data_IF_074709906605
#
_entry.id   IF_074709906605
#
_cell.length_a   1.000
_cell.length_b   1.000
_cell.length_c   1.000
_cell.angle_alpha   90.00
_cell.angle_beta   90.00
_cell.angle_gamma   90.00
#
_symmetry.space_group_name_H-M   'P 1'
#
loop_
_entity.id
_entity.type
_entity.pdbx_description
1 polymer ?
#
# COMPACT_ATOMS: atom_id res chain seq x y z
N UNK A 1 -15.14 -18.99 -9.49
CA UNK A 1 -15.29 -17.96 -8.22
C UNK A 1 -14.60 -18.13 -6.74
N UNK A 2 -13.58 -17.73 -6.36
CA UNK A 2 -13.09 -17.90 -5.31
C UNK A 2 -11.55 -17.41 -5.17
N UNK A 3 -11.95 -15.85 -5.24
CA UNK A 3 -10.85 -15.25 -5.42
C UNK A 3 -10.52 -14.05 -3.96
N UNK A 4 -11.49 -14.00 -3.12
CA UNK A 4 -11.79 -13.05 -2.51
C UNK A 4 -11.18 -13.12 -0.97
N UNK A 5 -10.46 -14.23 -0.30
CA UNK A 5 -10.28 -14.33 1.07
C UNK A 5 -8.46 -14.08 1.21
N UNK A 6 -8.11 -14.50 -0.22
CA UNK A 6 -6.73 -14.21 -0.21
C UNK A 6 -5.90 -12.21 -0.08
N UNK A 7 -6.68 -11.29 -1.00
CA UNK A 7 -6.86 -9.87 -1.45
C UNK A 7 -7.22 -9.42 0.08
N UNK A 8 -8.12 -10.15 1.19
CA UNK A 8 -8.19 -9.29 2.36
C UNK A 8 -7.06 -9.25 3.18
N UNK A 9 -6.18 -10.51 3.36
CA UNK A 9 -5.39 -10.14 4.39
C UNK A 9 -3.76 -9.67 3.27
N UNK A 10 -3.66 -9.84 2.39
CA UNK A 10 -3.33 -8.65 1.89
C UNK A 10 -3.06 -7.33 1.91
N UNK A 11 -4.64 -6.62 1.99
CA UNK A 11 -4.80 -5.22 2.61
C UNK A 11 -4.83 -5.11 3.84
N UNK A 12 -4.82 -5.92 4.38
CA UNK A 12 -4.88 -5.76 6.31
C UNK A 12 -3.18 -5.31 6.38
N UNK A 13 -2.43 -6.14 6.24
CA UNK A 13 -0.85 -6.08 6.10
C UNK A 13 -0.59 -4.56 5.54
N UNK A 14 -0.56 -4.20 4.55
CA UNK A 14 -0.29 -2.99 4.37
C UNK A 14 -0.52 -2.33 4.21
N UNK A 15 -1.99 -2.09 5.11
CA UNK A 15 -2.70 -0.66 5.84
C UNK A 15 -2.20 -0.74 7.59
N UNK A 16 -1.56 -1.92 7.89
CA UNK A 16 -0.84 -1.60 8.67
C UNK A 16 0.55 -1.11 8.60
N UNK A 17 1.26 -1.44 8.16
CA UNK A 17 2.23 -1.22 7.55
C UNK A 17 2.53 0.86 6.75
N UNK A 18 1.52 1.21 6.61
CA UNK A 18 1.80 2.38 5.95
C UNK A 18 0.74 3.19 7.14
N UNK A 19 0.18 2.70 8.50
CA UNK A 19 -0.01 3.41 9.69
C UNK A 19 1.12 3.31 10.69
N UNK A 20 2.32 2.12 10.50
CA UNK A 20 3.38 2.30 11.26
C UNK A 20 4.02 3.45 10.60
N UNK A 21 4.26 4.07 9.05
CA UNK A 21 5.19 4.51 8.68
C UNK A 21 4.33 6.13 8.57
N UNK A 22 3.42 5.89 8.71
CA UNK A 22 2.60 7.75 8.72
C UNK A 22 2.24 8.12 10.06
N UNK A 23 3.25 7.30 11.31
CA UNK A 23 3.28 8.24 12.59
C UNK A 23 4.89 8.63 12.96
N UNK A 24 5.38 7.93 11.53
CA UNK A 24 7.08 8.68 11.44
C UNK A 24 6.70 9.67 10.55
N UNK A 25 6.08 9.49 9.63
CA UNK A 25 5.79 10.64 8.58
C UNK A 25 4.90 12.24 9.02
N UNK A 26 4.43 11.70 9.66
CA UNK A 26 3.66 12.57 10.91
C UNK A 26 3.81 13.72 11.24
N UNK A 27 5.19 13.50 12.17
CA UNK A 27 5.87 14.41 12.90
C UNK A 27 7.00 14.88 11.82
N UNK A 28 6.98 14.60 10.93
CA UNK A 28 8.15 14.82 10.05
C UNK A 28 9.64 13.97 10.29
N UNK A 29 9.58 13.10 11.08
CA UNK A 29 10.86 12.31 11.54
C UNK A 29 10.80 11.01 10.39
N UNK A 30 10.26 11.04 9.83
CA UNK A 30 10.62 9.62 8.77
C UNK A 30 11.39 10.50 7.28
N UNK A 31 12.58 9.41 7.68
CA UNK A 31 13.71 9.20 6.61
C UNK A 31 13.34 9.45 5.07
N UNK A 32 13.91 9.64 4.28
CA UNK A 32 13.78 9.83 2.81
C UNK A 32 12.96 8.30 2.17
N UNK A 33 13.44 6.90 3.02
CA UNK A 33 13.36 5.72 2.77
C UNK A 33 11.75 5.24 3.04
N UNK A 34 11.42 6.00 4.24
CA UNK A 34 10.50 5.82 5.21
C UNK A 34 9.72 6.37 4.19
N UNK A 35 9.72 7.84 3.61
CA UNK A 35 8.53 8.26 2.65
C UNK A 35 8.54 7.61 1.80
N UNK A 36 9.48 6.52 0.66
CA UNK A 36 9.20 6.14 -0.26
C UNK A 36 8.62 4.76 -0.62
N UNK A 37 8.48 4.23 1.10
CA UNK A 37 8.24 3.15 1.27
C UNK A 37 7.16 3.47 1.24
N UNK A 38 6.26 4.71 2.04
CA UNK A 38 5.12 5.49 1.98
C UNK A 38 3.94 5.45 1.61
N UNK A 39 4.89 5.58 -0.08
CA UNK A 39 4.07 6.12 -1.09
C UNK A 39 3.84 4.92 -2.29
N UNK A 40 5.00 3.97 -1.66
CA UNK A 40 5.16 2.43 -2.46
C UNK A 40 4.14 1.71 -1.97
N UNK A 41 3.82 1.84 -0.62
CA UNK A 41 2.59 0.97 -0.43
C UNK A 41 1.19 1.79 -0.23
N UNK A 42 1.03 2.33 -0.33
CA UNK A 42 -0.26 3.47 -1.09
C UNK A 42 -0.69 2.98 -2.54
N UNK A 43 0.34 3.23 -3.47
CA UNK A 43 0.34 2.61 -4.32
C UNK A 43 0.07 1.07 -4.58
N UNK A 44 0.66 -0.16 -3.48
CA UNK A 44 0.24 -1.11 -3.52
C UNK A 44 -0.89 -1.66 -2.94
N UNK A 45 -1.68 -1.07 -1.85
CA UNK A 45 -2.75 -0.87 -1.37
C UNK A 45 -4.17 -0.63 -2.65
N UNK A 46 -3.34 0.50 -3.49
CA UNK A 46 -4.72 0.94 -4.67
C UNK A 46 -4.79 -0.24 -5.66
N UNK A 47 -3.21 -0.87 -6.08
CA UNK A 47 -3.53 -1.88 -6.82
C UNK A 47 -4.13 -3.05 -6.77
N UNK A 48 -3.90 -3.49 -5.12
CA UNK A 48 -4.85 -4.99 -4.18
C UNK A 48 -6.18 -4.56 -4.48
N UNK A 49 -6.53 -3.17 -4.23
CA UNK A 49 -7.63 -2.75 -4.13
C UNK A 49 -8.15 -2.67 -5.52
N UNK A 50 -7.63 -2.42 -6.60
CA UNK A 50 -7.69 -2.11 -8.06
C UNK A 50 -7.32 -3.27 -8.55
N UNK A 51 -7.08 -4.29 -8.50
CA UNK A 51 -6.77 -5.36 -9.14
C UNK A 51 -7.69 -6.17 -9.77
N UNK A 52 -9.05 -5.82 -8.97
CA UNK A 52 -10.09 -6.11 -9.86
C UNK A 52 -10.81 -5.75 -10.71
N UNK A 53 -10.23 -4.71 -11.04
CA UNK A 53 -10.23 -3.20 -12.16
C UNK A 53 -9.29 -3.45 -12.98
N UNK A 54 -8.80 -4.32 -13.93
CA UNK A 54 -8.09 -4.18 -15.13
C UNK A 54 -6.87 -3.07 -15.31
N UNK A 55 -5.67 -3.55 -15.11
CA UNK A 55 -4.32 -3.52 -15.59
C UNK A 55 -4.05 -2.00 -15.29
N UNK A 56 -3.15 -1.63 -14.38
CA UNK A 56 -2.84 -0.16 -13.45
C UNK A 56 -1.49 -0.23 -14.59
N UNK A 57 -1.49 0.89 -15.23
CA UNK A 57 -0.62 1.35 -16.20
C UNK A 57 0.41 2.64 -15.40
N UNK A 58 0.90 1.79 -14.89
CA UNK A 58 2.19 3.32 -13.54
C UNK A 58 3.80 2.24 -14.10
N UNK A 59 4.16 1.86 -14.89
CA UNK A 59 5.19 1.47 -15.27
C UNK A 59 5.56 2.43 -16.68
N UNK A 60 5.76 3.38 -16.55
CA UNK A 60 6.69 4.17 -17.07
C UNK A 60 7.69 5.77 -16.46
#
# INVERSE_FOLDING_TARGET
>A
MTTTKRQKTSFATASEKIASLQDAVYPGIATDDEKAQFDEWKKYRLVVNRVDTLNPDWLE
#
